data_IF_286243908429
#
_entry.id   IF_286243908429
#
_cell.length_a   1.000
_cell.length_b   1.000
_cell.length_c   1.000
_cell.angle_alpha   90.00
_cell.angle_beta   90.00
_cell.angle_gamma   90.00
#
_symmetry.space_group_name_H-M   'P 1'
#
loop_
_entity.id
_entity.type
_entity.pdbx_description
1 polymer ?
#
# COMPACT_ATOMS: atom_id res chain seq x y z
N UNK A 1 11.02 15.85 -28.07
CA UNK A 1 11.59 14.81 -26.53
C UNK A 1 10.95 13.78 -26.27
N UNK A 2 10.70 12.62 -26.28
CA UNK A 2 10.37 11.66 -25.56
C UNK A 2 10.27 11.56 -24.32
N UNK A 3 9.11 11.40 -23.44
CA UNK A 3 8.86 11.02 -22.21
C UNK A 3 9.37 9.95 -21.82
N UNK A 4 9.84 9.74 -21.32
CA UNK A 4 10.29 7.97 -20.79
C UNK A 4 9.81 7.90 -19.10
N UNK A 5 8.43 7.99 -19.53
CA UNK A 5 8.03 7.41 -18.34
C UNK A 5 8.82 6.54 -17.31
N UNK A 6 9.06 6.90 -15.98
CA UNK A 6 9.86 6.19 -15.16
C UNK A 6 8.31 5.23 -14.68
N UNK A 7 8.82 4.19 -14.93
CA UNK A 7 7.92 2.74 -14.18
C UNK A 7 7.31 3.38 -13.17
N UNK A 8 6.25 3.78 -12.77
CA UNK A 8 5.39 4.19 -11.40
C UNK A 8 5.73 2.65 -10.38
N UNK A 9 5.87 3.14 -9.23
CA UNK A 9 6.50 2.57 -8.26
C UNK A 9 5.72 1.05 -7.18
N UNK A 10 5.51 0.05 -7.77
CA UNK A 10 4.87 -0.76 -6.74
C UNK A 10 5.12 -1.30 -6.02
N UNK A 11 3.92 -1.96 -5.14
CA UNK A 11 4.18 -2.48 -3.67
C UNK A 11 5.35 -4.39 -4.45
N UNK A 12 4.64 -4.74 -5.14
CA UNK A 12 5.47 -5.61 -5.45
C UNK A 12 7.04 -5.44 -5.94
N UNK A 13 7.47 -3.85 -5.97
CA UNK A 13 8.98 -3.95 -5.87
C UNK A 13 9.44 -3.91 -4.61
N UNK A 14 8.31 -2.73 -3.77
CA UNK A 14 8.83 -2.62 -2.08
C UNK A 14 8.77 -4.07 -1.52
N UNK A 15 8.04 -5.49 -1.87
CA UNK A 15 8.10 -6.31 -1.19
C UNK A 15 9.59 -7.25 -1.74
N UNK A 16 9.89 -7.01 -3.17
CA UNK A 16 11.01 -7.37 -3.50
C UNK A 16 12.14 -7.02 -3.51
N UNK A 17 12.60 -5.81 -2.75
CA UNK A 17 13.30 -5.18 -2.40
C UNK A 17 13.94 -5.86 -0.51
N UNK A 18 12.74 -6.31 -0.12
CA UNK A 18 12.83 -6.91 1.01
C UNK A 18 12.51 -5.73 2.68
N UNK A 19 12.16 -4.57 1.96
CA UNK A 19 11.70 -3.33 2.73
C UNK A 19 10.51 -4.22 3.45
N UNK A 20 9.65 -4.54 3.14
CA UNK A 20 8.49 -5.62 3.89
C UNK A 20 8.32 -6.70 3.26
N UNK A 21 7.65 -7.70 4.31
CA UNK A 21 7.27 -8.96 3.94
C UNK A 21 6.14 -9.02 3.30
N UNK A 22 5.48 -10.28 2.36
CA UNK A 22 4.58 -10.65 1.91
C UNK A 22 3.57 -11.02 2.82
N UNK A 23 2.18 -10.74 2.63
CA UNK A 23 1.22 -11.10 3.58
C UNK A 23 1.14 -10.05 4.93
N UNK A 24 1.66 -9.15 5.00
CA UNK A 24 1.42 -8.05 5.85
C UNK A 24 0.39 -7.35 5.96
N UNK A 25 -0.20 -7.03 7.02
CA UNK A 25 -1.52 -6.15 7.76
C UNK A 25 -1.18 -4.70 6.92
N UNK A 26 -2.49 -4.59 6.27
CA UNK A 26 -2.36 -2.88 6.34
C UNK A 26 -3.12 -2.46 7.04
N UNK A 27 -2.86 -1.71 7.41
CA UNK A 27 -3.75 -0.16 8.38
C UNK A 27 -4.03 1.22 7.87
N UNK A 28 -5.41 1.79 8.43
CA UNK A 28 -5.75 2.53 7.66
C UNK A 28 -5.36 4.28 8.99
N UNK A 29 -4.82 5.36 7.81
CA UNK A 29 -4.15 6.32 8.59
C UNK A 29 -4.94 7.07 9.20
N UNK A 30 -6.41 6.75 9.77
CA UNK A 30 -7.18 7.46 10.34
C UNK A 30 -7.61 6.89 11.88
N UNK A 31 -7.07 5.67 11.72
CA UNK A 31 -7.90 4.95 13.14
C UNK A 31 -6.74 3.78 13.21
N UNK A 32 -5.86 3.41 12.28
CA UNK A 32 -5.08 2.47 12.53
C UNK A 32 -5.56 0.82 12.68
N UNK A 33 -6.81 0.59 12.56
CA UNK A 33 -7.63 -0.30 12.22
C UNK A 33 -7.01 -1.36 11.26
N UNK A 34 -6.63 -2.74 11.54
CA UNK A 34 -6.39 -3.69 10.76
C UNK A 34 -7.97 -3.95 9.67
N UNK A 35 -7.33 -3.59 8.09
CA UNK A 35 -8.34 -3.51 7.21
C UNK A 35 -8.63 -4.76 6.23
N UNK A 36 -7.01 -5.05 6.13
CA UNK A 36 -6.38 -6.53 5.11
C UNK A 36 -5.12 -7.06 5.03
N UNK A 37 -4.53 -7.08 4.20
CA UNK A 37 -3.25 -6.97 4.35
C UNK A 37 -2.72 -6.92 2.42
N UNK A 38 -1.14 -6.79 2.25
CA UNK A 38 -0.59 -6.63 1.19
C UNK A 38 0.06 -8.65 0.62
N UNK A 39 -0.64 -8.79 -0.66
CA UNK A 39 -0.57 -9.84 -0.92
C UNK A 39 0.62 -10.25 -1.30
N UNK A 40 1.56 -11.34 -1.59
CA UNK A 40 2.39 -11.58 -2.47
C UNK A 40 2.79 -11.26 -3.86
N UNK A 41 1.78 -10.52 -4.18
CA UNK A 41 1.18 -10.25 -5.93
C UNK A 41 1.77 -8.55 -5.41
N UNK A 42 1.83 -7.86 -4.56
CA UNK A 42 2.09 -6.73 -4.19
C UNK A 42 0.81 -5.94 -4.38
N UNK A 43 -0.35 -6.81 -4.20
CA UNK A 43 -2.08 -6.38 -4.08
C UNK A 43 -2.22 -5.97 -2.72
N UNK A 44 -3.04 -4.85 -2.37
CA UNK A 44 -3.51 -4.60 -1.00
C UNK A 44 -5.64 -5.55 -1.35
N UNK A 45 -5.69 -6.72 -0.10
CA UNK A 45 -6.53 -7.19 0.03
C UNK A 45 -7.65 -6.85 1.34
N UNK A 46 -8.60 -5.98 0.98
CA UNK A 46 -9.17 -5.49 1.88
C UNK A 46 -10.93 -6.11 1.96
N UNK A 47 -11.62 -6.02 3.33
CA UNK A 47 -12.31 -6.72 3.18
C UNK A 47 -13.51 -5.24 3.46
N UNK A 48 -14.47 -5.19 2.36
CA UNK A 48 -15.77 -4.30 2.23
C UNK A 48 -17.19 -4.84 2.57
N UNK A 49 -18.13 -4.35 2.65
CA UNK A 49 -18.66 -5.12 3.31
C UNK A 49 -19.02 -6.61 3.50
N UNK A 50 -18.85 -6.87 3.91
CA UNK A 50 -18.36 -8.14 4.09
C UNK A 50 -17.44 -9.58 3.38
N UNK A 51 -17.50 -8.59 1.76
CA UNK A 51 -16.78 -8.87 0.28
C UNK A 51 -15.65 -8.55 0.27
N UNK A 52 -14.90 -9.27 0.37
CA UNK A 52 -13.09 -9.93 0.24
C UNK A 52 -12.92 -9.08 -1.17
N UNK A 53 -12.17 -7.92 -1.28
CA UNK A 53 -11.83 -6.94 -2.89
C UNK A 53 -9.98 -7.24 -2.70
N UNK A 54 -9.81 -7.14 -4.11
CA UNK A 54 -8.62 -7.22 -3.96
C UNK A 54 -7.78 -6.34 -5.03
N UNK A 55 -6.81 -5.50 -4.57
CA UNK A 55 -6.46 -3.63 -5.45
C UNK A 55 -5.14 -4.12 -6.12
N UNK A 56 -4.84 -3.58 -7.21
CA UNK A 56 -3.05 -4.10 -7.89
C UNK A 56 -2.61 -2.20 -6.87
N UNK A 57 -3.07 -1.40 -6.69
CA UNK A 57 -2.44 -0.63 -6.58
C UNK A 57 -3.16 0.47 -5.34
N UNK A 58 -2.66 0.89 -4.28
CA UNK A 58 -2.87 1.72 -3.19
C UNK A 58 -3.87 2.65 -3.04
N UNK A 59 -3.92 3.41 -4.20
CA UNK A 59 -5.23 4.12 -4.93
C UNK A 59 -6.32 3.95 -4.53
N UNK A 60 -6.18 2.57 -5.71
CA UNK A 60 -7.33 1.66 -6.05
C UNK A 60 -8.41 1.29 -4.20
N UNK A 61 -7.41 1.08 -3.86
CA UNK A 61 -8.08 0.58 -2.39
C UNK A 61 -8.79 1.32 -1.33
N UNK A 62 -8.03 2.29 -1.10
CA UNK A 62 -8.02 3.29 -0.65
C UNK A 62 -9.24 4.77 -1.00
N UNK A 63 -9.62 4.49 -2.24
CA UNK A 63 -10.72 5.16 -2.66
C UNK A 63 -11.95 3.97 -2.38
N UNK A 64 -12.04 3.29 -2.70
CA UNK A 64 -12.88 1.75 -2.88
C UNK A 64 -13.60 1.65 -0.99
N UNK A 65 -12.50 1.82 -0.11
CA UNK A 65 -12.65 2.12 1.20
C UNK A 65 -13.26 3.57 1.56
N UNK A 66 -13.21 4.39 1.45
CA UNK A 66 -12.66 5.75 1.85
C UNK A 66 -14.27 6.88 1.19
N UNK A 67 -14.47 6.15 0.26
CA UNK A 67 -15.40 6.49 -0.64
C UNK A 67 -15.04 8.02 -1.26
N UNK A 68 -14.09 8.18 -1.45
CA UNK A 68 -13.65 9.77 -1.40
C UNK A 68 -12.39 9.49 -2.13
N UNK A 69 -11.68 10.87 -2.74
CA UNK A 69 -9.99 10.52 -3.55
C UNK A 69 -9.21 11.24 -2.12
N UNK A 70 -8.69 9.90 -2.06
CA UNK A 70 -7.68 10.28 -1.38
C UNK A 70 -6.08 9.76 -1.87
N UNK A 71 -4.92 9.93 -1.55
CA UNK A 71 -3.75 9.58 -1.57
C UNK A 71 -3.40 8.35 -0.70
N UNK A 72 -3.26 7.36 -1.64
CA UNK A 72 -3.29 5.68 -1.63
C UNK A 72 -1.79 5.88 -0.25
N UNK A 73 -0.92 6.14 -1.38
CA UNK A 73 0.37 5.72 -0.82
C UNK A 73 0.27 6.28 0.83
N UNK A 74 -0.22 7.13 0.81
CA UNK A 74 -0.45 7.74 2.46
C UNK A 74 -1.46 7.82 3.19
N UNK A 75 -2.36 7.06 2.88
CA UNK A 75 -3.48 6.57 3.40
C UNK A 75 -3.45 5.12 4.00
N UNK A 76 -2.80 4.59 3.60
CA UNK A 76 -1.97 3.12 3.86
C UNK A 76 -0.96 3.17 4.98
N UNK A 77 -0.85 2.26 6.36
CA UNK A 77 0.09 2.31 7.02
C UNK A 77 0.34 0.40 6.99
N UNK A 78 1.95 0.62 7.47
CA UNK A 78 2.24 -1.27 8.00
C UNK A 78 2.27 -1.08 9.34
N UNK A 79 2.30 -2.12 10.18
CA UNK A 79 2.60 -1.95 11.57
C UNK A 79 4.17 -2.93 11.38
N UNK A 80 5.17 -2.20 11.86
CA UNK A 80 6.40 -2.80 11.77
C UNK A 80 7.76 -1.99 12.42
N UNK A 81 8.67 -2.80 13.24
CA UNK A 81 9.27 -2.39 14.37
C UNK A 81 8.58 -1.59 15.29
N UNK A 82 7.40 -1.97 15.73
CA UNK A 82 6.85 -1.26 16.81
C UNK A 82 6.43 0.10 16.73
N UNK A 83 6.68 0.76 15.22
CA UNK A 83 5.86 1.70 14.74
C UNK A 83 4.59 1.41 13.55
N UNK A 84 3.61 2.56 13.12
CA UNK A 84 2.95 2.47 12.26
C UNK A 84 4.09 3.52 11.07
N UNK A 85 4.36 2.52 9.96
CA UNK A 85 4.79 3.46 8.51
C UNK A 85 4.13 3.77 7.26
N UNK A 86 4.32 4.61 7.24
CA UNK A 86 3.01 4.94 5.76
C UNK A 86 4.02 4.37 4.46
N UNK A 87 2.82 3.76 3.58
CA UNK A 87 3.69 2.98 2.49
C UNK A 87 4.37 4.20 1.88
N UNK A 88 3.97 5.57 1.88
CA UNK A 88 4.87 6.82 0.90
C UNK A 88 6.22 6.51 1.41
N UNK A 89 6.50 6.33 2.74
CA UNK A 89 7.61 6.70 3.19
C UNK A 89 8.67 5.02 2.66
N UNK A 90 8.08 3.79 2.68
CA UNK A 90 8.52 3.03 2.24
C UNK A 90 9.13 3.30 0.65
N UNK A 91 8.16 3.85 -0.19
CA UNK A 91 8.01 4.30 -1.42
C UNK A 91 9.16 5.51 -1.60
N UNK A 92 9.37 5.73 -0.81
CA UNK A 92 10.74 7.45 -0.89
C UNK A 92 11.81 6.42 -0.15
N UNK A 93 11.37 5.12 0.28
CA UNK A 93 13.25 4.45 0.90
C UNK A 93 13.41 3.91 -0.21
N UNK A 94 12.49 3.53 -1.08
CA UNK A 94 13.54 2.46 -2.18
C UNK A 94 13.84 3.79 -3.25
N UNK A 95 13.16 4.36 -3.50
CA UNK A 95 13.93 5.84 -4.66
C UNK A 95 14.92 6.09 -4.71
N UNK A 96 15.26 6.30 -2.61
CA UNK A 96 16.64 6.74 -2.28
C UNK A 96 17.76 5.67 -2.42
N UNK A 97 17.43 4.41 -2.44
CA UNK A 97 18.89 3.84 -2.54
C UNK A 97 19.55 3.56 -3.70
#
# INVERSE_FOLDING_TARGET
>A
MKYQEKPDITLKDIINSGFIKPNISVYASINENILGKINIEGAIEIKIDGIKKVFPFPSGAARAFTKTSVNGWKFWKIYYNDEFIELAELKRKYLTK
#
